data_IF_459470691276
#
_entry.id   IF_459470691276
#
_cell.length_a   1.000
_cell.length_b   1.000
_cell.length_c   1.000
_cell.angle_alpha   90.00
_cell.angle_beta   90.00
_cell.angle_gamma   90.00
#
_symmetry.space_group_name_H-M   'P 1'
#
loop_
_entity.id
_entity.type
_entity.pdbx_description
1 polymer ?
#
# COMPACT_ATOMS: atom_id res chain seq x y z
N UNK A 1 18.94 3.14 8.83
CA UNK A 1 18.72 1.51 9.02
C UNK A 1 17.53 1.38 9.38
N UNK A 2 16.34 0.68 8.71
CA UNK A 2 15.05 0.76 8.82
C UNK A 2 14.24 -0.77 8.97
N UNK A 3 12.88 -0.52 8.80
CA UNK A 3 11.75 -1.10 8.39
C UNK A 3 11.43 -1.63 7.25
N UNK A 4 10.40 -2.11 7.41
CA UNK A 4 9.69 -2.26 5.63
C UNK A 4 8.26 -0.98 6.38
N UNK A 5 8.17 -0.20 5.06
CA UNK A 5 6.91 0.67 4.71
C UNK A 5 6.40 0.47 3.98
N UNK A 6 5.53 -0.61 4.02
CA UNK A 6 3.95 -1.16 2.54
C UNK A 6 2.63 -1.08 2.94
N UNK A 7 2.04 -0.30 2.39
CA UNK A 7 0.86 -0.36 2.69
C UNK A 7 0.10 -0.17 1.32
N UNK A 8 -1.50 -0.49 1.41
CA UNK A 8 -2.44 -0.56 0.82
C UNK A 8 -3.84 -0.76 1.16
N UNK A 9 -4.42 0.95 0.31
CA UNK A 9 -6.27 1.36 0.65
C UNK A 9 -6.61 1.68 -0.43
N UNK A 10 -8.05 1.11 -0.23
CA UNK A 10 -9.18 1.23 -1.66
C UNK A 10 -9.63 2.36 -1.46
N UNK A 11 -9.73 3.17 -2.78
CA UNK A 11 -10.54 4.42 -3.06
C UNK A 11 -11.54 4.35 -3.88
N UNK A 12 -12.67 5.27 -3.45
CA UNK A 12 -13.67 4.68 -4.31
C UNK A 12 -13.40 6.51 -5.14
N UNK A 13 -14.46 6.34 -6.02
CA UNK A 13 -14.89 8.03 -7.18
C UNK A 13 -15.02 8.51 -6.46
N UNK A 14 -15.83 8.63 -5.39
CA UNK A 14 -16.48 9.77 -4.42
C UNK A 14 -16.14 9.72 -2.87
N UNK A 15 -15.14 10.76 -2.26
CA UNK A 15 -15.11 10.98 -1.21
C UNK A 15 -16.46 10.86 -0.17
N UNK A 16 -16.12 10.37 0.90
CA UNK A 16 -17.35 10.16 1.83
C UNK A 16 -16.93 10.35 2.98
N UNK A 17 -17.69 11.42 3.27
CA UNK A 17 -18.18 12.40 4.58
C UNK A 17 -18.69 11.33 5.76
N UNK A 18 -18.44 11.33 7.07
CA UNK A 18 -19.60 10.40 7.73
C UNK A 18 -18.63 11.40 9.35
N UNK A 19 -19.84 11.15 10.04
CA UNK A 19 -20.06 11.61 11.52
C UNK A 19 -19.94 10.50 12.71
N UNK A 20 -18.95 10.73 13.31
CA UNK A 20 -18.76 9.66 14.83
C UNK A 20 -18.74 10.42 15.79
N UNK A 21 -19.75 9.65 16.73
CA UNK A 21 -19.61 10.24 17.96
C UNK A 21 -18.45 9.54 18.79
N UNK A 22 -17.63 9.99 19.04
CA UNK A 22 -16.38 9.73 19.91
C UNK A 22 -16.75 10.04 21.27
N UNK A 23 -15.76 9.13 22.83
CA UNK A 23 -15.78 9.69 24.16
C UNK A 23 -14.37 9.83 24.18
N UNK A 24 -14.15 11.41 24.66
CA UNK A 24 -12.47 11.29 25.23
C UNK A 24 -11.92 10.76 25.43
N UNK A 25 -11.21 9.82 25.91
CA UNK A 25 -10.64 8.97 26.88
C UNK A 25 -9.40 9.43 27.47
N UNK A 26 -8.95 10.87 27.42
CA UNK A 26 -7.72 11.09 28.32
C UNK A 26 -8.40 13.04 28.32
N UNK A 27 -7.24 13.56 29.36
CA UNK A 27 -7.23 14.65 29.47
C UNK A 27 -8.57 15.13 30.12
N UNK A 28 -8.59 16.83 30.10
CA UNK A 28 -9.47 17.41 31.03
C UNK A 28 -10.92 17.28 30.76
N UNK A 29 -11.14 16.56 29.36
CA UNK A 29 -12.36 16.85 28.42
C UNK A 29 -12.84 15.02 28.63
N UNK A 30 -12.02 14.27 29.72
CA UNK A 30 -11.76 12.39 29.69
C UNK A 30 -14.17 12.45 30.02
N UNK A 31 -14.63 11.55 29.35
CA UNK A 31 -15.75 11.06 29.53
C UNK A 31 -16.70 12.13 28.42
N UNK A 32 -16.19 12.71 28.11
CA UNK A 32 -17.23 14.24 26.96
C UNK A 32 -17.48 13.60 25.54
N UNK A 33 -18.22 13.45 24.55
CA UNK A 33 -19.05 12.52 23.38
C UNK A 33 -18.64 14.55 23.27
N UNK A 34 -17.91 13.79 21.88
CA UNK A 34 -17.74 14.83 20.58
C UNK A 34 -18.11 14.38 19.20
N UNK A 35 -18.80 15.28 18.21
CA UNK A 35 -18.89 14.79 16.84
C UNK A 35 -18.10 14.94 16.08
N UNK A 36 -16.98 13.89 15.72
CA UNK A 36 -15.95 13.79 14.59
C UNK A 36 -16.32 13.46 13.49
N UNK A 37 -15.98 14.74 12.93
CA UNK A 37 -16.69 14.57 11.33
C UNK A 37 -15.32 14.04 10.68
N UNK A 38 -15.65 13.21 10.20
CA UNK A 38 -14.28 12.23 9.13
C UNK A 38 -14.63 12.36 7.50
N UNK A 39 -13.29 12.33 6.80
CA UNK A 39 -13.61 12.74 5.31
C UNK A 39 -12.91 12.07 4.43
N UNK A 40 -13.08 10.77 4.01
CA UNK A 40 -12.12 9.92 3.38
C UNK A 40 -11.45 10.82 1.75
N UNK A 41 -10.86 11.03 0.96
CA UNK A 41 -10.44 10.54 -0.02
C UNK A 41 -10.50 10.20 -1.22
N UNK A 42 -11.41 10.70 -2.17
CA UNK A 42 -11.80 10.61 -3.59
C UNK A 42 -10.12 9.73 -4.35
N UNK A 43 -10.44 8.81 -5.17
CA UNK A 43 -9.39 8.64 -6.36
C UNK A 43 -8.60 9.47 -6.90
N UNK A 44 -9.82 10.63 -7.36
CA UNK A 44 -9.21 11.80 -7.94
C UNK A 44 -8.27 12.17 -6.71
N UNK A 45 -8.59 12.96 -5.66
CA UNK A 45 -7.71 13.30 -4.88
C UNK A 45 -5.93 12.82 -4.55
N UNK A 46 -6.15 11.23 -4.40
CA UNK A 46 -5.10 10.72 -4.16
C UNK A 46 -3.77 11.04 -5.79
N UNK A 47 -4.72 10.66 -6.83
CA UNK A 47 -4.11 10.82 -8.20
C UNK A 47 -3.76 12.44 -8.24
N UNK A 48 -4.40 13.56 -8.09
CA UNK A 48 -4.15 14.49 -7.99
C UNK A 48 -2.62 14.62 -7.37
N UNK A 49 -2.47 14.37 -6.26
CA UNK A 49 -1.64 14.31 -5.11
C UNK A 49 -0.15 13.29 -5.72
N UNK A 50 -0.36 12.42 -6.58
CA UNK A 50 0.71 11.52 -6.88
C UNK A 50 1.17 12.12 -8.58
N UNK A 51 0.15 12.93 -8.78
CA UNK A 51 0.93 13.57 -9.92
C UNK A 51 1.66 15.53 -9.65
N UNK A 52 1.73 15.69 -8.55
CA UNK A 52 2.27 16.79 -8.19
C UNK A 52 1.15 17.83 -8.54
N UNK A 53 -0.30 18.02 -8.97
CA UNK A 53 -0.75 18.92 -8.99
C UNK A 53 -1.00 19.87 -7.29
N UNK A 54 -0.91 21.52 -8.02
CA UNK A 54 -0.31 22.24 -7.07
C UNK A 54 -1.09 22.14 -6.01
N UNK A 55 -2.36 21.97 -6.21
CA UNK A 55 -3.67 22.23 -4.48
C UNK A 55 -3.48 20.95 -3.95
N UNK A 56 -3.06 20.00 -4.51
CA UNK A 56 -2.75 18.76 -4.09
C UNK A 56 -1.66 18.29 -2.81
N UNK A 57 -0.72 18.96 -3.59
CA UNK A 57 0.97 18.74 -3.53
C UNK A 57 1.39 19.82 -1.77
N UNK A 58 0.45 21.15 -1.31
CA UNK A 58 0.70 21.62 -0.30
C UNK A 58 1.62 21.25 0.79
N UNK A 59 1.77 19.59 0.71
CA UNK A 59 2.63 19.36 2.31
C UNK A 59 3.93 18.58 1.83
N UNK A 60 4.54 19.33 0.23
CA UNK A 60 5.60 19.27 -0.12
C UNK A 60 6.40 20.48 -0.46
N UNK A 61 7.25 20.50 0.10
CA UNK A 61 7.89 21.92 -0.07
C UNK A 61 8.48 22.21 -1.33
N UNK A 62 8.77 21.87 -2.21
CA UNK A 62 9.92 21.67 -3.40
C UNK A 62 9.14 20.40 -4.51
N UNK A 63 7.97 20.99 -4.64
CA UNK A 63 6.93 19.50 -5.83
C UNK A 63 7.88 19.42 -7.05
N UNK A 64 8.14 18.31 -7.22
CA UNK A 64 8.74 17.65 -8.52
C UNK A 64 7.74 16.74 -9.27
N UNK A 65 7.70 16.80 -10.87
CA UNK A 65 7.40 15.97 -11.30
C UNK A 65 7.60 14.51 -11.09
N UNK A 66 6.68 13.77 -10.70
CA UNK A 66 6.96 12.33 -10.38
C UNK A 66 7.36 11.41 -11.14
N UNK A 67 8.41 10.31 -11.22
CA UNK A 67 8.97 9.64 -12.06
C UNK A 67 8.10 8.34 -12.36
N UNK A 68 7.64 8.78 -13.90
CA UNK A 68 7.07 7.23 -14.16
C UNK A 68 8.05 6.04 -14.38
N UNK A 69 7.68 4.91 -13.24
CA UNK A 69 8.16 3.99 -13.46
C UNK A 69 7.67 2.70 -14.40
N UNK A 70 6.13 2.36 -14.54
CA UNK A 70 5.43 1.75 -15.56
C UNK A 70 3.96 2.11 -15.31
N UNK A 71 3.59 2.00 -16.66
CA UNK A 71 2.14 2.10 -17.03
C UNK A 71 2.16 3.44 -17.32
N UNK A 72 0.85 3.94 -16.76
CA UNK A 72 0.37 5.07 -17.17
C UNK A 72 0.18 6.42 -15.74
N UNK A 73 0.41 7.62 -16.31
CA UNK A 73 0.59 9.04 -15.54
C UNK A 73 -0.49 8.88 -14.87
N UNK A 74 -0.81 8.86 -13.12
CA UNK A 74 -1.61 9.29 -12.37
C UNK A 74 -2.79 9.27 -12.45
N UNK A 75 -2.95 10.46 -13.79
CA UNK A 75 -4.40 11.01 -13.86
C UNK A 75 -4.97 10.46 -14.83
N UNK A 76 -4.33 9.80 -16.19
CA UNK A 76 -4.98 9.09 -16.48
C UNK A 76 -5.52 7.36 -15.94
N UNK A 77 -5.16 7.48 -14.98
CA UNK A 77 -5.54 5.98 -14.32
C UNK A 77 -6.90 6.43 -13.93
N UNK A 78 -7.62 7.96 -13.38
CA UNK A 78 -8.89 8.33 -13.23
C UNK A 78 -9.86 7.32 -14.48
N UNK A 79 -9.65 7.97 -15.67
CA UNK A 79 -10.37 7.20 -17.21
C UNK A 79 -10.77 5.91 -16.83
N UNK A 80 -9.42 5.29 -16.75
CA UNK A 80 -9.69 3.37 -16.42
C UNK A 80 -10.51 2.99 -15.44
N UNK A 81 -10.55 3.72 -14.14
CA UNK A 81 -11.03 3.32 -13.38
C UNK A 81 -12.29 3.86 -13.24
N UNK A 82 -12.95 4.60 -14.06
CA UNK A 82 -14.46 5.21 -13.80
C UNK A 82 -14.96 4.33 -15.24
N UNK A 83 -14.39 3.81 -16.39
CA UNK A 83 -14.51 2.62 -17.39
C UNK A 83 -14.91 1.27 -16.57
N UNK A 84 -14.25 1.08 -15.97
CA UNK A 84 -14.44 -0.13 -15.07
C UNK A 84 -15.32 0.10 -14.21
N UNK A 85 -15.68 0.74 -13.28
CA UNK A 85 -17.16 0.79 -12.57
C UNK A 85 -18.46 1.28 -13.27
N UNK A 86 -18.28 1.63 -14.07
CA UNK A 86 -19.40 1.90 -15.48
C UNK A 86 -19.94 0.34 -15.12
N UNK A 87 -19.32 -0.52 -16.20
CA UNK A 87 -19.31 -1.70 -15.86
C UNK A 87 -19.71 -2.82 -14.70
N UNK A 88 -18.70 -2.23 -13.64
CA UNK A 88 -18.82 -2.93 -12.60
C UNK A 88 -20.23 -3.32 -11.93
N UNK A 89 -20.38 -4.50 -11.01
CA UNK A 89 -21.64 -5.14 -10.54
C UNK A 89 -21.31 -5.63 -9.03
N UNK A 90 -22.11 -5.52 -8.80
CA UNK A 90 -21.99 -6.04 -7.10
C UNK A 90 -22.20 -6.90 -7.16
N UNK A 91 -22.27 -8.35 -5.91
CA UNK A 91 -22.00 -9.64 -5.52
C UNK A 91 -23.73 -10.03 -6.14
N UNK A 92 -24.93 -9.29 -6.09
CA UNK A 92 -26.44 -9.26 -6.14
C UNK A 92 -26.65 -9.44 -7.88
N UNK A 93 -25.22 -8.63 -8.67
CA UNK A 93 -25.27 -8.18 -10.04
C UNK A 93 -26.30 -6.66 -10.72
N UNK A 94 -26.18 -6.04 -9.25
CA UNK A 94 -26.27 -4.66 -9.55
C UNK A 94 -25.48 -3.91 -9.98
N UNK A 95 -25.71 -2.52 -11.02
CA UNK A 95 -24.47 -1.94 -10.64
C UNK A 95 -23.78 -1.41 -9.94
N UNK A 96 -22.82 -0.92 -9.49
CA UNK A 96 -21.90 -0.92 -7.92
C UNK A 96 -22.54 0.56 -7.54
N UNK A 97 -22.32 0.43 -6.84
CA UNK A 97 -22.72 2.24 -6.19
C UNK A 97 -21.52 3.13 -6.21
N UNK A 98 -21.87 4.18 -6.31
CA UNK A 98 -20.87 5.56 -6.91
C UNK A 98 -20.08 5.44 -5.68
N UNK A 99 -20.25 5.47 -4.25
CA UNK A 99 -19.52 5.64 -3.57
C UNK A 99 -18.30 3.87 -3.02
N UNK A 100 -18.72 3.12 -4.37
CA UNK A 100 -17.70 1.66 -4.08
C UNK A 100 -16.83 2.19 -4.43
N UNK A 101 -15.21 1.40 -3.61
CA UNK A 101 -14.19 1.42 -4.08
C UNK A 101 -13.20 0.98 -5.65
N UNK A 102 -13.09 1.65 -6.23
CA UNK A 102 -12.61 1.78 -7.40
C UNK A 102 -11.28 1.06 -8.13
N UNK A 103 -9.98 1.26 -7.34
CA UNK A 103 -8.61 0.82 -6.75
C UNK A 103 -8.10 0.47 -5.96
N UNK A 104 -6.96 -0.21 -5.77
CA UNK A 104 -6.10 -0.69 -4.92
C UNK A 104 -4.84 0.99 -5.11
N UNK A 105 -4.75 1.55 -3.72
CA UNK A 105 -3.60 2.29 -4.11
C UNK A 105 -2.51 1.76 -3.36
N UNK A 106 -1.26 1.62 -3.52
CA UNK A 106 -0.57 1.54 -2.56
C UNK A 106 1.03 2.54 -2.31
N UNK A 107 1.38 1.93 -1.42
CA UNK A 107 2.83 2.80 -0.86
C UNK A 107 3.99 1.61 -0.57
N UNK A 108 5.08 2.37 -0.91
CA UNK A 108 6.27 1.14 -0.96
C UNK A 108 7.59 2.32 -0.46
N UNK A 109 7.98 2.95 0.35
CA UNK A 109 9.28 3.76 0.65
C UNK A 109 10.34 2.93 1.45
N UNK A 110 11.30 3.39 1.50
CA UNK A 110 12.85 3.53 2.15
C UNK A 110 12.87 4.67 3.36
N UNK A 111 13.56 4.13 4.25
CA UNK A 111 14.53 4.99 5.34
C UNK A 111 15.33 6.31 4.03
N UNK A 112 15.49 7.56 4.70
CA UNK A 112 16.18 8.69 4.05
C UNK A 112 17.68 7.90 3.75
N UNK A 113 17.92 7.14 5.18
CA UNK A 113 19.43 7.06 4.82
C UNK A 113 19.36 5.59 4.13
N UNK A 114 18.90 5.71 3.55
CA UNK A 114 18.70 4.14 2.36
C UNK A 114 18.38 4.46 0.87
N UNK A 115 18.88 5.78 0.74
CA UNK A 115 18.16 6.68 -0.68
C UNK A 115 19.06 6.42 -1.60
N UNK A 116 20.50 5.56 -1.67
CA UNK A 116 21.09 5.22 -2.70
C UNK A 116 20.72 3.83 -3.28
N UNK A 117 20.24 3.34 -2.27
CA UNK A 117 19.92 1.81 -2.24
C UNK A 117 18.51 1.42 -3.00
N UNK A 118 17.84 2.90 -2.85
CA UNK A 118 16.36 3.26 -3.83
C UNK A 118 16.13 2.65 -4.95
N UNK A 119 16.85 2.84 -6.35
CA UNK A 119 16.66 2.29 -7.29
C UNK A 119 16.58 0.97 -7.61
N UNK A 120 17.27 -0.13 -6.60
CA UNK A 120 17.53 -1.61 -6.69
C UNK A 120 15.66 -1.60 -6.05
N UNK A 121 15.66 -1.25 -4.77
CA UNK A 121 14.62 -1.01 -4.32
C UNK A 121 12.91 -1.40 -5.05
N UNK A 122 13.05 -0.23 -5.63
CA UNK A 122 11.80 0.24 -6.74
C UNK A 122 11.62 -0.99 -8.16
N UNK A 123 12.81 -1.30 -8.35
CA UNK A 123 12.71 -2.09 -9.54
C UNK A 123 12.51 -3.85 -8.88
N UNK A 124 12.67 -4.21 -7.59
CA UNK A 124 12.77 -5.10 -6.82
C UNK A 124 10.86 -4.95 -6.90
N UNK A 125 10.32 -4.25 -6.24
CA UNK A 125 8.90 -3.51 -5.85
C UNK A 125 8.45 -3.81 -7.06
N UNK A 126 8.43 -3.49 -8.34
CA UNK A 126 7.87 -3.54 -9.75
C UNK A 126 7.72 -4.90 -10.34
N UNK A 127 8.55 -5.38 -9.72
CA UNK A 127 8.81 -7.11 -10.60
C UNK A 127 7.72 -7.66 -9.32
N UNK A 128 8.00 -7.29 -8.11
CA UNK A 128 6.64 -7.71 -7.31
C UNK A 128 5.51 -7.77 -7.98
N UNK A 129 5.01 -6.11 -7.87
CA UNK A 129 3.68 -5.56 -8.31
C UNK A 129 3.21 -6.39 -9.39
N UNK A 130 4.44 -6.52 -10.49
CA UNK A 130 3.91 -7.18 -11.68
C UNK A 130 3.78 -8.75 -11.37
N UNK A 131 4.27 -9.49 -10.78
CA UNK A 131 3.90 -10.83 -10.53
C UNK A 131 3.07 -11.10 -10.15
N UNK A 132 2.38 -10.03 -9.10
CA UNK A 132 1.23 -10.31 -8.00
C UNK A 132 -0.05 -9.71 -8.85
N UNK A 133 -0.06 -8.77 -9.80
CA UNK A 133 -1.13 -8.06 -10.28
C UNK A 133 -1.40 -7.84 -11.44
N UNK A 134 -0.20 -8.49 -12.29
CA UNK A 134 -0.58 -8.59 -13.75
C UNK A 134 -0.89 -7.48 -14.37
N UNK A 135 -1.87 -7.67 -14.97
CA UNK A 135 -1.91 -6.39 -16.38
C UNK A 135 -3.23 -5.44 -15.14
N UNK A 136 -3.43 -5.92 -13.90
CA UNK A 136 -4.14 -5.00 -12.73
C UNK A 136 -3.11 -3.36 -12.52
N UNK A 137 -2.32 -3.95 -12.64
CA UNK A 137 -1.90 -2.82 -11.83
C UNK A 137 -1.50 -1.58 -13.61
N UNK A 138 -1.86 -0.74 -13.46
CA UNK A 138 -1.50 0.72 -14.13
C UNK A 138 -0.76 1.80 -14.20
N UNK A 139 -0.49 1.73 -12.75
CA UNK A 139 0.46 3.22 -12.71
C UNK A 139 1.44 2.54 -11.49
N UNK A 140 2.69 2.79 -12.08
CA UNK A 140 4.26 3.01 -10.58
C UNK A 140 4.55 4.36 -10.86
N UNK A 141 4.29 5.13 -9.68
CA UNK A 141 5.53 6.37 -9.91
C UNK A 141 5.99 6.57 -8.73
N UNK A 142 7.48 7.04 -8.99
CA UNK A 142 8.59 7.35 -8.28
C UNK A 142 7.95 9.19 -7.12
N UNK A 143 8.38 9.13 -6.11
CA UNK A 143 8.76 10.86 -5.53
C UNK A 143 9.86 10.47 -4.79
N UNK A 144 10.61 11.28 -5.58
CA UNK A 144 12.23 11.60 -4.51
C UNK A 144 11.95 12.76 -3.95
N UNK A 145 10.91 13.58 -3.80
CA UNK A 145 10.59 15.37 -3.40
C UNK A 145 10.35 15.23 -1.91
N UNK A 146 10.15 14.12 -1.36
CA UNK A 146 9.87 14.11 0.42
C UNK A 146 11.16 13.41 1.08
N UNK A 147 11.36 13.30 2.27
CA UNK A 147 12.53 12.98 3.08
C UNK A 147 12.28 11.37 2.97
N UNK A 148 11.64 11.11 2.49
CA UNK A 148 11.65 9.17 2.36
C UNK A 148 11.09 9.30 0.63
N UNK A 149 12.39 8.36 0.24
CA UNK A 149 12.15 8.18 -0.99
C UNK A 149 11.13 7.18 -1.26
N UNK A 150 10.30 7.54 -2.11
CA UNK A 150 8.83 6.15 -2.51
C UNK A 150 8.50 6.26 -3.34
N UNK A 151 7.35 4.93 -3.63
CA UNK A 151 6.79 4.79 -5.18
C UNK A 151 5.18 4.83 -4.31
N UNK A 152 4.57 4.95 -5.27
CA UNK A 152 2.73 4.57 -5.16
C UNK A 152 2.71 4.08 -6.79
N UNK A 153 1.71 2.64 -6.23
CA UNK A 153 1.13 2.01 -7.48
C UNK A 153 -0.30 2.25 -6.70
N UNK A 154 -1.03 1.87 -8.34
CA UNK A 154 -2.05 1.61 -8.41
C UNK A 154 -2.72 0.45 -9.22
N UNK A 155 -3.78 -0.13 -8.89
CA UNK A 155 -4.22 -1.51 -9.21
C UNK A 155 -5.81 -1.05 -9.71
N UNK A 156 -6.02 -1.53 -10.61
CA UNK A 156 -7.37 -1.29 -11.03
C UNK A 156 -8.18 -2.85 -12.01
N UNK A 157 -9.18 -3.73 -11.42
CA UNK A 157 -9.82 -4.69 -11.24
C UNK A 157 -10.09 -4.91 -13.06
N UNK A 158 -9.84 -6.23 -13.73
CA UNK A 158 -10.22 -6.34 -15.11
C UNK A 158 -11.50 -6.55 -15.10
N UNK A 159 -11.71 -6.25 -16.51
CA UNK A 159 -13.67 -6.21 -16.22
C UNK A 159 -14.56 -7.65 -16.26
N UNK A 160 -15.32 -7.35 -15.43
CA UNK A 160 -16.23 -8.42 -15.01
C UNK A 160 -15.48 -9.29 -13.61
N UNK A 161 -14.25 -9.04 -13.24
CA UNK A 161 -13.62 -9.06 -11.98
C UNK A 161 -14.25 -7.57 -10.76
N UNK A 162 -14.32 -8.15 -9.68
CA UNK A 162 -14.25 -6.91 -8.45
C UNK A 162 -13.62 -6.91 -7.33
N UNK A 163 -13.37 -5.53 -7.32
CA UNK A 163 -12.22 -5.24 -6.56
C UNK A 163 -12.02 -5.81 -5.18
N UNK A 164 -12.79 -6.63 -4.28
CA UNK A 164 -12.91 -7.43 -3.15
C UNK A 164 -12.25 -8.92 -3.30
N UNK A 165 -12.37 -9.01 -4.98
CA UNK A 165 -11.72 -10.61 -5.10
C UNK A 165 -10.00 -10.37 -5.25
N UNK A 166 -9.35 -9.29 -5.42
CA UNK A 166 -7.97 -9.44 -5.66
C UNK A 166 -7.26 -8.44 -4.71
N UNK A 167 -8.38 -7.87 -3.79
CA UNK A 167 -7.61 -7.25 -2.32
C UNK A 167 -7.90 -8.28 -1.53
N UNK A 168 -6.85 -8.82 -0.96
CA UNK A 168 -6.58 -9.92 -0.21
C UNK A 168 -7.49 -9.86 1.17
N UNK A 169 -7.22 -8.70 2.12
CA UNK A 169 -7.55 -8.74 3.31
C UNK A 169 -9.44 -8.50 3.02
N UNK A 170 -10.05 -7.92 2.05
CA UNK A 170 -11.59 -7.92 1.67
C UNK A 170 -11.84 -9.59 0.91
N UNK A 171 -10.68 -10.00 0.39
CA UNK A 171 -11.01 -11.52 -0.15
C UNK A 171 -11.50 -12.63 0.99
N UNK A 172 -10.41 -12.49 1.98
CA UNK A 172 -10.40 -13.46 3.10
C UNK A 172 -11.69 -12.76 4.10
N UNK A 173 -12.16 -11.70 3.72
CA UNK A 173 -13.25 -11.37 4.70
C UNK A 173 -14.69 -11.87 4.35
N UNK A 174 -14.56 -11.72 3.21
CA UNK A 174 -15.95 -12.06 2.05
C UNK A 174 -16.09 -13.67 2.26
N UNK A 175 -15.14 -14.43 2.14
CA UNK A 175 -14.46 -16.17 2.38
C UNK A 175 -15.26 -16.61 3.51
N UNK A 176 -14.58 -15.70 4.86
CA UNK A 176 -15.11 -16.35 6.05
C UNK A 176 -16.53 -15.66 6.06
N UNK A 177 -17.51 -14.89 5.41
CA UNK A 177 -18.84 -14.47 5.41
C UNK A 177 -19.42 -15.65 4.78
N UNK A 178 -19.16 -16.01 3.14
CA UNK A 178 -19.61 -16.88 2.94
C UNK A 178 -19.83 -17.98 3.70
N UNK A 179 -18.67 -18.60 4.28
CA UNK A 179 -18.61 -19.53 5.18
C UNK A 179 -19.77 -19.51 6.80
N UNK A 180 -20.43 -18.14 6.85
CA UNK A 180 -21.33 -18.28 7.79
C UNK A 180 -20.82 -17.60 9.34
N UNK A 181 -19.15 -17.54 8.74
CA UNK A 181 -18.59 -16.83 10.45
C UNK A 181 -19.16 -15.10 10.76
N UNK A 182 -18.97 -14.83 11.92
CA UNK A 182 -19.10 -13.80 12.91
C UNK A 182 -18.69 -12.59 12.33
N UNK A 183 -18.72 -11.29 12.71
CA UNK A 183 -17.86 -10.35 12.96
C UNK A 183 -16.69 -9.96 12.86
N UNK A 184 -16.51 -10.88 14.13
CA UNK A 184 -15.02 -11.23 14.81
C UNK A 184 -13.99 -11.68 13.70
N UNK A 185 -14.98 -12.84 13.77
CA UNK A 185 -14.11 -14.30 12.91
C UNK A 185 -13.77 -13.59 11.18
N UNK A 186 -14.43 -12.84 10.68
CA UNK A 186 -14.38 -11.94 9.41
C UNK A 186 -13.50 -11.14 9.51
N UNK A 187 -12.82 -10.57 10.55
CA UNK A 187 -12.28 -9.67 10.82
C UNK A 187 -10.22 -9.85 11.19
N UNK A 188 -10.37 -10.86 11.86
CA UNK A 188 -9.16 -12.10 11.94
C UNK A 188 -9.01 -12.49 10.41
N UNK A 189 -9.74 -12.87 9.91
CA UNK A 189 -9.61 -13.34 8.41
C UNK A 189 -8.73 -12.34 7.11
N UNK A 190 -9.52 -10.91 7.60
CA UNK A 190 -8.81 -9.58 7.08
C UNK A 190 -7.71 -9.55 7.59
N UNK A 191 -7.44 -9.46 8.83
CA UNK A 191 -6.14 -9.01 9.34
C UNK A 191 -5.28 -10.26 8.99
N UNK A 192 -5.00 -11.87 9.04
CA UNK A 192 -4.58 -12.27 8.69
C UNK A 192 -3.82 -12.62 7.30
N UNK A 193 -4.92 -11.97 6.58
CA UNK A 193 -4.75 -12.19 5.17
C UNK A 193 -3.77 -11.03 4.60
N UNK A 194 -4.03 -9.62 5.47
CA UNK A 194 -2.75 -8.47 5.37
C UNK A 194 -1.69 -8.62 6.14
N UNK A 195 -1.66 -9.76 6.90
CA UNK A 195 -0.46 -9.93 7.50
C UNK A 195 0.27 -10.73 6.21
N UNK A 196 -0.20 -11.76 5.75
CA UNK A 196 0.44 -12.86 4.72
C UNK A 196 0.55 -11.53 3.38
N UNK A 197 0.33 -10.41 2.85
CA UNK A 197 0.51 -9.65 2.12
C UNK A 197 1.95 -9.10 2.60
N UNK A 198 1.94 -8.47 3.49
CA UNK A 198 3.02 -8.23 4.69
C UNK A 198 4.21 -8.67 4.64
N UNK A 199 4.13 -10.29 4.92
CA UNK A 199 5.23 -10.94 5.14
C UNK A 199 5.54 -11.15 3.44
N UNK A 200 4.86 -11.64 3.00
CA UNK A 200 5.25 -11.81 1.13
C UNK A 200 6.38 -10.72 0.58
N UNK A 201 5.66 -9.36 0.76
CA UNK A 201 6.52 -7.75 0.49
C UNK A 201 7.46 -8.05 1.08
N UNK A 202 8.01 -8.77 2.29
CA UNK A 202 9.02 -8.93 3.08
C UNK A 202 9.89 -10.10 2.43
N UNK A 203 9.52 -11.18 2.55
CA UNK A 203 10.62 -11.98 1.55
C UNK A 203 11.04 -11.23 0.31
N UNK A 204 10.11 -11.04 -0.48
CA UNK A 204 10.54 -10.85 -1.66
C UNK A 204 11.36 -9.66 -1.95
N UNK A 205 10.41 -8.37 -1.62
CA UNK A 205 11.42 -7.28 -1.69
C UNK A 205 12.42 -6.89 -0.13
N UNK A 206 11.71 -6.38 0.62
CA UNK A 206 12.33 -5.76 1.60
C UNK A 206 13.64 -6.80 2.40
N UNK A 207 13.33 -8.13 2.28
CA UNK A 207 14.30 -7.75 3.05
C UNK A 207 15.76 -8.26 2.17
N UNK A 208 15.39 -8.01 0.85
CA UNK A 208 16.56 -7.65 0.15
C UNK A 208 17.69 -6.65 0.14
N UNK A 209 16.56 -5.28 0.51
CA UNK A 209 17.25 -4.04 0.82
C UNK A 209 17.54 -4.26 2.41
N UNK A 210 17.87 -5.42 2.78
CA UNK A 210 18.35 -5.16 4.31
C UNK A 210 17.29 -4.66 5.62
N UNK A 211 15.99 -4.54 5.04
CA UNK A 211 15.08 -3.99 6.04
C UNK A 211 14.63 -5.46 7.20
N UNK A 212 14.45 -4.89 8.44
CA UNK A 212 13.44 -5.69 9.02
C UNK A 212 11.88 -5.72 9.16
N UNK A 213 11.09 -7.24 8.98
CA UNK A 213 9.99 -6.99 8.98
C UNK A 213 8.94 -5.83 9.75
N UNK A 214 9.32 -5.67 11.15
CA UNK A 214 8.94 -5.07 11.95
C UNK A 214 9.57 -4.02 12.54
N UNK A 215 9.50 -2.91 12.89
CA UNK A 215 9.89 -1.49 13.72
C UNK A 215 10.08 -2.25 15.37
N UNK A 216 10.69 -1.78 15.88
CA UNK A 216 11.34 -1.71 17.14
C UNK A 216 10.12 -1.43 18.34
N UNK A 217 8.93 -0.44 18.06
CA UNK A 217 7.87 -0.41 18.99
C UNK A 217 6.76 -1.31 18.53
N UNK A 218 6.88 -1.60 17.90
CA UNK A 218 6.06 -2.98 17.38
C UNK A 218 6.12 -4.01 18.21
N UNK A 219 7.84 -4.80 18.35
CA UNK A 219 8.25 -5.96 19.05
C UNK A 219 8.72 -5.18 20.36
N UNK A 220 8.83 -4.68 20.97
CA UNK A 220 9.13 -3.93 22.18
C UNK A 220 10.36 -4.59 22.54
N UNK A 221 11.42 -3.86 21.18
CA UNK A 221 12.91 -4.20 21.24
C UNK A 221 13.48 -3.24 22.20
N UNK A 222 14.48 -3.71 23.19
CA UNK A 222 15.32 -3.07 23.37
C UNK A 222 16.39 -1.91 22.71
N UNK A 223 17.07 -1.29 22.91
CA UNK A 223 18.04 -0.71 21.38
C UNK A 223 19.31 -1.78 21.08
N UNK A 224 19.47 -2.10 22.14
CA UNK A 224 20.70 -3.31 21.62
C UNK A 224 20.25 -4.63 20.76
N UNK A 225 18.57 -5.12 21.32
CA UNK A 225 18.42 -5.82 20.45
C UNK A 225 17.74 -5.59 18.99
N UNK A 226 17.44 -4.36 18.63
CA UNK A 226 17.21 -3.67 17.69
C UNK A 226 18.05 -3.45 16.57
N UNK A 227 19.54 -2.67 17.26
CA UNK A 227 20.50 -2.83 16.22
C UNK A 227 21.25 -4.59 16.16
N UNK A 228 20.91 -5.33 17.10
CA UNK A 228 21.51 -6.78 16.36
C UNK A 228 21.10 -7.15 15.28
N UNK A 229 19.22 -7.12 14.95
CA UNK A 229 18.25 -7.56 14.26
C UNK A 229 18.90 -6.56 13.17
N UNK A 230 19.17 -5.46 12.74
CA UNK A 230 19.39 -4.55 11.59
C UNK A 230 20.29 -4.91 11.70
N UNK A 231 21.77 -5.55 11.98
CA UNK A 231 22.80 -5.67 11.67
C UNK A 231 22.58 -7.33 10.75
N UNK A 232 22.04 -8.35 11.22
CA UNK A 232 21.43 -9.08 10.76
C UNK A 232 20.60 -9.20 9.61
N UNK A 233 19.64 -8.44 9.29
CA UNK A 233 19.09 -8.01 8.39
C UNK A 233 20.13 -7.25 6.79
N UNK A 234 21.04 -6.85 7.09
CA UNK A 234 21.98 -6.12 6.91
C UNK A 234 22.85 -6.90 5.46
N UNK A 235 23.43 -8.05 6.59
CA UNK A 235 24.29 -9.30 6.25
C UNK A 235 23.24 -10.55 5.54
N UNK A 236 22.59 -10.22 5.88
CA UNK A 236 20.93 -11.34 5.03
C UNK A 236 21.13 -10.94 3.99
N UNK A 237 20.90 -9.62 3.77
CA UNK A 237 20.96 -8.83 2.26
C UNK A 237 22.00 -8.77 1.37
N UNK A 238 23.43 -8.72 2.37
CA UNK A 238 24.54 -8.79 0.85
C UNK A 238 24.70 -10.21 0.32
N UNK A 239 24.55 -11.01 1.50
CA UNK A 239 24.48 -12.73 1.24
C UNK A 239 23.62 -13.21 -0.11
N UNK A 240 22.04 -12.89 -0.41
CA UNK A 240 21.26 -12.90 -0.87
C UNK A 240 21.30 -12.18 -2.18
N UNK A 241 22.15 -10.57 -2.28
CA UNK A 241 22.92 -10.27 -3.31
C UNK A 241 23.74 -11.05 -3.92
N UNK A 242 25.02 -11.58 -3.21
CA UNK A 242 25.81 -12.32 -3.89
C UNK A 242 25.89 -14.03 -4.08
N UNK A 243 24.66 -14.36 -3.74
CA UNK A 243 24.40 -15.49 -4.46
C UNK A 243 23.26 -15.38 -5.89
N UNK A 244 22.61 -14.16 -5.76
CA UNK A 244 22.21 -13.73 -7.14
C UNK A 244 23.10 -13.55 -8.31
N UNK A 245 24.24 -12.59 -8.07
CA UNK A 245 25.24 -12.37 -8.92
C UNK A 245 26.02 -13.60 -9.27
N UNK A 246 26.57 -14.54 -8.41
CA UNK A 246 27.08 -15.85 -8.71
C UNK A 246 26.09 -16.57 -9.70
N UNK A 247 24.66 -16.41 -9.61
CA UNK A 247 23.86 -17.25 -10.17
C UNK A 247 23.64 -16.52 -11.85
N UNK A 248 23.56 -15.31 -11.92
CA UNK A 248 23.94 -14.61 -13.25
C UNK A 248 24.58 -15.14 -13.70
N UNK A 249 26.28 -14.92 -13.08
CA UNK A 249 27.61 -15.43 -13.95
C UNK A 249 27.45 -17.02 -14.51
N UNK A 250 26.86 -17.65 -13.24
CA UNK A 250 26.93 -19.11 -13.88
C UNK A 250 25.87 -19.08 -15.33
N UNK A 251 24.90 -18.64 -15.52
CA UNK A 251 24.07 -18.71 -16.24
C UNK A 251 24.67 -17.68 -17.94
N UNK A 252 25.31 -17.22 -17.61
CA UNK A 252 25.88 -16.26 -19.13
C UNK A 252 26.81 -17.07 -19.57
#
# INVERSE_FOLDING_TARGET
>A
MGYQFFHIETYARVAKSYEREITIKKGSRAGQKEIKKTETRSLKDIMEEQARIDEASLHVDDPRSPGLLYGVPPMEVLAMADEWADQAKDSRGYKMKSDGSVAIVGVASLPREMEDDFPEFAENTLKWLKEKYGDRLKSVVVHDDEPHPHLHFTVIPRKGERLDDIHEGLKAKNEAKKNNQKGKAQNIAYIGAMRELQDNFYEKVAMRSGLTRLGPARTRDTRQVWQAKQQNAEALAKKLKAIEDSKKVAAS
#
